data_IF_702642620453
#
_entry.id   IF_702642620453
#
_cell.length_a   1.000
_cell.length_b   1.000
_cell.length_c   1.000
_cell.angle_alpha   90.00
_cell.angle_beta   90.00
_cell.angle_gamma   90.00
#
_symmetry.space_group_name_H-M   'P 1'
#
loop_
_entity.id
_entity.type
_entity.pdbx_description
1 polymer ?
#
# COMPACT_ATOMS: atom_id res chain seq x y z
N UNK A 1 -20.96 4.81 53.91
CA UNK A 1 -19.64 4.24 54.89
C UNK A 1 -18.49 4.03 54.45
N UNK A 2 -18.18 4.95 54.97
CA UNK A 2 -16.19 6.17 54.71
C UNK A 2 -15.70 4.86 55.22
N UNK A 3 -14.40 4.58 54.36
CA UNK A 3 -13.12 3.90 54.44
C UNK A 3 -11.95 4.86 54.60
N UNK A 4 -12.00 5.39 55.98
CA UNK A 4 -10.56 6.38 56.57
C UNK A 4 -9.04 5.50 56.48
N UNK A 5 -8.44 5.53 55.62
CA UNK A 5 -7.16 4.63 55.76
C UNK A 5 -6.26 5.70 56.69
N UNK A 6 -5.65 4.70 58.15
CA UNK A 6 -4.51 5.64 58.62
C UNK A 6 -3.35 5.26 58.06
N UNK A 7 -2.87 6.43 57.53
CA UNK A 7 -1.25 5.96 57.26
C UNK A 7 -0.58 5.68 58.55
N UNK A 8 0.57 5.07 58.74
CA UNK A 8 1.26 4.88 59.94
C UNK A 8 2.28 5.23 58.88
N UNK A 9 3.22 6.03 60.01
CA UNK A 9 4.48 7.27 58.76
C UNK A 9 5.73 6.10 59.39
N UNK A 10 6.07 4.90 58.92
CA UNK A 10 7.23 4.20 58.74
C UNK A 10 7.29 3.05 57.58
N UNK A 11 6.64 2.90 56.14
CA UNK A 11 6.74 2.24 55.24
C UNK A 11 7.21 2.37 53.96
N UNK A 12 8.14 2.64 53.29
CA UNK A 12 8.52 3.02 52.19
C UNK A 12 7.28 2.53 50.98
N UNK A 13 6.48 3.39 50.75
CA UNK A 13 5.45 3.42 49.85
C UNK A 13 6.55 3.40 48.33
N UNK A 14 7.12 1.76 48.28
CA UNK A 14 6.99 1.40 46.83
C UNK A 14 5.93 1.47 46.51
N UNK A 15 5.52 2.32 44.93
CA UNK A 15 5.13 2.54 44.56
C UNK A 15 5.71 1.69 43.40
N UNK A 16 5.09 0.64 42.91
CA UNK A 16 5.02 0.06 41.39
C UNK A 16 5.08 0.32 40.64
N UNK A 17 5.68 1.29 40.80
CA UNK A 17 5.81 2.29 39.13
C UNK A 17 6.62 1.09 38.27
N UNK A 18 5.64 0.46 37.49
CA UNK A 18 6.39 -0.19 36.40
C UNK A 18 7.18 0.34 35.13
N UNK A 19 8.63 0.58 35.19
CA UNK A 19 9.13 1.35 34.66
C UNK A 19 8.77 0.91 33.10
N UNK A 20 8.43 1.57 32.46
CA UNK A 20 7.69 1.34 30.77
C UNK A 20 8.88 1.81 30.10
N UNK A 21 9.46 0.31 29.80
CA UNK A 21 10.59 0.69 29.16
C UNK A 21 9.79 0.35 27.16
N UNK A 22 10.34 1.62 26.59
CA UNK A 22 9.76 1.77 25.04
C UNK A 22 10.45 0.46 24.43
N UNK A 23 11.37 -0.81 24.32
CA UNK A 23 11.35 -2.07 24.57
C UNK A 23 9.99 -2.64 24.22
N UNK A 24 9.49 -2.47 25.26
CA UNK A 24 8.05 -3.53 25.23
C UNK A 24 6.51 -2.63 24.64
N UNK A 25 7.34 -1.62 24.15
CA UNK A 25 5.87 -1.09 23.43
C UNK A 25 6.42 -1.19 21.74
N UNK A 26 4.88 -1.77 21.51
CA UNK A 26 4.41 -1.80 19.81
C UNK A 26 3.83 -1.18 19.38
N UNK A 27 4.34 -0.10 18.04
CA UNK A 27 4.16 0.96 17.63
C UNK A 27 3.45 0.27 16.45
N UNK A 28 1.62 0.70 16.01
CA UNK A 28 1.29 0.19 14.90
C UNK A 28 0.75 1.21 14.11
N UNK A 29 1.25 1.59 12.63
CA UNK A 29 0.85 2.38 11.69
C UNK A 29 0.01 2.00 10.96
N UNK A 30 -1.48 1.07 10.80
CA UNK A 30 -1.85 1.25 9.65
C UNK A 30 -2.19 1.96 8.20
N UNK A 31 -2.09 1.29 7.31
CA UNK A 31 -2.27 1.77 6.26
C UNK A 31 -3.13 1.22 5.04
N UNK A 32 -3.48 2.32 3.69
CA UNK A 32 -4.96 1.54 2.73
C UNK A 32 -3.45 0.45 1.59
N UNK A 33 -2.19 0.65 2.12
CA UNK A 33 -1.34 -0.31 1.07
C UNK A 33 -0.60 -1.17 1.87
N UNK A 34 0.11 -0.43 2.87
CA UNK A 34 1.91 -0.54 3.59
C UNK A 34 0.78 -0.71 4.64
N UNK A 35 1.15 -1.45 5.91
CA UNK A 35 1.32 -1.79 7.45
C UNK A 35 2.75 -1.78 7.81
N UNK A 36 2.97 -0.78 8.44
CA UNK A 36 4.19 -0.32 9.20
C UNK A 36 3.71 -0.74 10.84
N UNK A 37 4.65 -1.49 11.55
CA UNK A 37 4.92 -1.76 12.74
C UNK A 37 6.29 -2.20 13.58
N UNK A 38 6.46 -1.81 14.36
CA UNK A 38 8.12 -2.10 15.27
C UNK A 38 7.83 -1.73 16.51
N UNK A 39 8.96 -1.82 17.35
CA UNK A 39 9.17 -1.53 18.93
C UNK A 39 9.31 -0.09 18.82
N UNK A 40 8.69 0.82 19.80
CA UNK A 40 9.17 2.10 19.81
C UNK A 40 10.38 2.34 19.90
N UNK A 41 11.66 1.60 20.06
CA UNK A 41 13.09 1.55 19.77
C UNK A 41 13.73 1.28 18.25
N UNK A 42 13.19 0.82 17.47
CA UNK A 42 13.37 0.25 16.65
C UNK A 42 14.09 1.69 15.67
N UNK A 43 14.57 1.96 15.39
CA UNK A 43 15.25 2.74 14.37
C UNK A 43 14.52 3.22 12.78
N UNK A 44 14.04 1.90 12.19
CA UNK A 44 13.21 1.99 11.58
C UNK A 44 12.03 0.86 11.36
N UNK A 45 10.91 0.96 11.03
CA UNK A 45 9.62 -0.26 11.36
C UNK A 45 9.90 -1.07 10.61
N UNK A 46 9.27 -2.48 10.14
CA UNK A 46 8.89 -2.82 9.63
C UNK A 46 7.75 -2.26 8.42
N UNK A 47 7.65 -2.34 7.50
CA UNK A 47 6.54 -2.24 6.09
C UNK A 47 6.46 -3.53 5.70
N UNK A 48 5.48 -3.68 5.66
CA UNK A 48 4.54 -4.90 5.23
C UNK A 48 3.57 -4.41 3.95
N UNK A 49 3.13 -4.75 2.56
CA UNK A 49 2.04 -5.16 2.25
C UNK A 49 0.86 -5.03 3.30
N UNK A 50 -0.17 -4.12 3.24
CA UNK A 50 -1.50 -4.29 3.85
C UNK A 50 -2.56 -5.36 3.15
N UNK A 51 -2.19 -6.35 2.73
CA UNK A 51 -2.92 -7.56 2.26
C UNK A 51 -2.63 -8.70 2.45
N UNK A 52 -3.67 -9.70 2.35
CA UNK A 52 -4.40 -11.20 2.35
C UNK A 52 -4.84 -11.84 1.21
N UNK A 53 -4.13 -13.25 0.99
CA UNK A 53 -4.85 -13.89 0.13
C UNK A 53 -5.00 -14.85 1.07
N UNK A 54 -6.80 -15.10 1.29
CA UNK A 54 -7.70 -16.62 1.30
C UNK A 54 -8.12 -17.33 0.51
N UNK A 55 -7.21 -18.51 0.98
CA UNK A 55 -7.91 -19.74 0.26
C UNK A 55 -9.57 -19.90 -0.11
N UNK A 56 -9.69 -20.68 -1.21
CA UNK A 56 -11.58 -20.84 -1.67
C UNK A 56 -11.85 -21.87 -0.83
N UNK A 57 -12.79 -22.08 0.09
CA UNK A 57 -13.48 -23.51 0.41
C UNK A 57 -13.95 -24.79 -0.46
N UNK A 58 -14.04 -24.32 -1.23
CA UNK A 58 -15.22 -25.28 -1.93
C UNK A 58 -14.22 -24.96 -3.69
N UNK A 59 -14.24 -26.24 -4.24
CA UNK A 59 -13.95 -25.89 -5.65
C UNK A 59 -15.01 -25.39 -6.52
N UNK A 60 -14.31 -24.35 -7.68
CA UNK A 60 -14.94 -23.63 -8.30
C UNK A 60 -16.07 -22.07 -7.90
N UNK A 61 -15.49 -21.26 -6.51
CA UNK A 61 -16.05 -20.61 -6.03
C UNK A 61 -15.41 -19.03 -7.38
N UNK A 62 -15.82 -18.59 -7.18
CA UNK A 62 -15.58 -17.30 -8.55
C UNK A 62 -14.80 -16.48 -7.97
N UNK A 63 -13.23 -15.99 -8.07
CA UNK A 63 -12.15 -15.74 -7.67
C UNK A 63 -12.36 -14.24 -7.18
N UNK A 64 -11.96 -13.65 -6.01
CA UNK A 64 -12.37 -12.24 -5.86
C UNK A 64 -11.27 -11.14 -5.43
N UNK A 65 -10.91 -10.07 -6.29
CA UNK A 65 -9.94 -9.21 -6.39
C UNK A 65 -10.21 -7.78 -5.66
N UNK A 66 -10.07 -7.12 -4.81
CA UNK A 66 -9.98 -6.01 -4.11
C UNK A 66 -9.87 -5.04 -4.96
N UNK A 67 -10.23 -3.55 -5.87
CA UNK A 67 -9.90 -2.82 -6.30
C UNK A 67 -8.58 -1.98 -6.09
N UNK A 68 -7.43 -2.51 -6.44
CA UNK A 68 -6.32 -1.76 -5.93
C UNK A 68 -6.29 -0.21 -6.88
N UNK A 69 -6.25 0.17 -7.96
CA UNK A 69 -6.19 1.24 -8.62
C UNK A 69 -7.30 1.61 -9.10
N UNK A 70 -8.18 0.69 -9.51
CA UNK A 70 -9.21 1.04 -10.24
C UNK A 70 -10.25 1.40 -8.62
N UNK A 71 -11.87 1.94 -9.51
CA UNK A 71 -12.40 2.49 -8.12
C UNK A 71 -14.52 3.04 -8.83
N UNK A 72 -14.82 2.54 -8.21
CA UNK A 72 -16.03 3.54 -8.84
C UNK A 72 -15.70 4.61 -9.19
N UNK A 73 -16.73 4.93 -10.56
CA UNK A 73 -17.13 6.39 -11.04
C UNK A 73 -16.05 6.28 -11.53
N UNK A 74 -15.31 5.63 -12.52
CA UNK A 74 -14.67 5.58 -13.19
C UNK A 74 -15.24 5.90 -14.85
N UNK A 75 -15.89 5.24 -14.76
CA UNK A 75 -16.50 5.36 -16.00
C UNK A 75 -18.09 5.47 -16.06
N UNK A 76 -18.35 6.80 -15.70
CA UNK A 76 -19.88 7.22 -15.89
C UNK A 76 -19.65 8.22 -17.07
N UNK A 77 -20.84 8.62 -17.52
CA UNK A 77 -20.96 8.94 -18.80
C UNK A 77 -20.08 10.41 -19.24
N UNK A 78 -20.26 10.96 -17.67
CA UNK A 78 -19.49 12.02 -17.83
C UNK A 78 -18.06 11.77 -17.39
N UNK A 79 -17.32 10.85 -16.76
CA UNK A 79 -16.11 10.93 -16.69
C UNK A 79 -15.24 11.13 -17.71
N UNK A 80 -15.83 11.12 -18.88
CA UNK A 80 -14.44 10.99 -19.79
C UNK A 80 -14.40 13.13 -20.30
N UNK A 81 -16.02 13.78 -20.11
CA UNK A 81 -15.34 14.99 -20.56
C UNK A 81 -15.00 15.78 -19.18
N UNK A 82 -14.98 14.67 -17.55
CA UNK A 82 -14.46 16.11 -16.51
C UNK A 82 -12.72 15.36 -16.61
N UNK A 83 -12.43 14.22 -17.14
CA UNK A 83 -11.35 13.93 -17.15
C UNK A 83 -10.24 14.98 -18.31
N UNK A 84 -11.34 15.12 -19.36
CA UNK A 84 -10.55 16.04 -20.26
C UNK A 84 -10.70 17.49 -19.82
N UNK A 85 -11.65 17.44 -19.25
CA UNK A 85 -11.28 19.63 -18.57
C UNK A 85 -10.19 19.57 -17.38
N UNK A 86 -10.44 17.91 -16.69
CA UNK A 86 -9.51 18.42 -15.73
C UNK A 86 -7.93 19.13 -15.81
N UNK A 87 -7.67 17.73 -17.37
CA UNK A 87 -6.61 17.40 -17.80
C UNK A 87 -6.01 19.26 -18.77
N UNK A 88 -7.65 20.21 -19.10
CA UNK A 88 -6.56 21.61 -19.78
C UNK A 88 -6.47 22.45 -18.59
N UNK A 89 -7.23 22.09 -17.31
CA UNK A 89 -6.90 23.15 -16.64
C UNK A 89 -5.48 22.94 -16.07
N UNK A 90 -5.15 21.47 -15.96
CA UNK A 90 -3.50 20.96 -15.38
C UNK A 90 -2.86 21.37 -16.75
N UNK A 91 -3.00 21.25 -17.86
CA UNK A 91 -2.25 22.52 -18.58
C UNK A 91 -2.01 23.70 -18.64
N UNK A 92 -3.15 24.78 -18.48
CA UNK A 92 -2.62 25.56 -17.88
C UNK A 92 -2.48 25.90 -17.16
N UNK A 93 -2.61 25.39 -15.76
CA UNK A 93 -1.72 26.08 -14.58
C UNK A 93 0.04 25.62 -15.16
N UNK A 94 0.04 24.77 -15.73
CA UNK A 94 1.77 24.34 -16.13
C UNK A 94 2.12 25.29 -17.47
N UNK A 95 1.30 25.87 -17.89
CA UNK A 95 1.62 27.03 -18.94
C UNK A 95 1.98 28.30 -18.53
N UNK A 96 0.96 28.22 -17.50
CA UNK A 96 1.03 29.74 -16.84
C UNK A 96 2.60 30.13 -15.65
N UNK A 97 3.15 28.90 -15.43
CA UNK A 97 4.52 28.98 -14.73
C UNK A 97 5.64 29.10 -15.31
N UNK A 98 6.53 30.14 -15.30
CA UNK A 98 7.72 29.85 -15.93
C UNK A 98 8.63 28.99 -15.76
N UNK A 99 10.05 28.32 -16.34
CA UNK A 99 10.79 27.59 -15.94
C UNK A 99 11.92 28.93 -15.54
N UNK A 100 13.37 28.11 -14.53
CA UNK A 100 13.91 28.60 -14.01
C UNK A 100 14.87 29.29 -14.65
N UNK A 101 14.90 29.72 -16.53
CA UNK A 101 15.38 30.41 -16.71
C UNK A 101 14.24 31.53 -17.46
N UNK A 102 13.49 31.62 -16.70
CA UNK A 102 12.69 32.63 -16.90
C UNK A 102 11.53 32.93 -18.32
N UNK A 103 11.39 31.69 -19.30
CA UNK A 103 10.79 31.43 -20.25
C UNK A 103 10.37 30.27 -20.58
N UNK A 104 8.75 30.00 -21.30
CA UNK A 104 7.32 29.17 -20.95
C UNK A 104 7.76 28.01 -21.22
N UNK A 105 7.32 27.14 -20.89
CA UNK A 105 7.56 25.05 -21.38
C UNK A 105 6.78 25.46 -22.59
N UNK A 106 7.53 24.79 -23.40
CA UNK A 106 7.38 24.60 -25.05
C UNK A 106 5.69 23.19 -24.70
N UNK A 107 5.24 22.70 -25.21
CA UNK A 107 4.47 21.09 -25.09
C UNK A 107 4.94 20.38 -26.13
N UNK A 108 4.80 19.46 -25.65
CA UNK A 108 5.08 17.90 -26.57
C UNK A 108 4.05 17.48 -26.99
N UNK A 109 4.07 16.54 -28.45
CA UNK A 109 2.52 16.31 -28.92
C UNK A 109 2.95 14.88 -28.42
N UNK A 110 1.42 13.92 -27.50
CA UNK A 110 1.37 12.82 -27.45
C UNK A 110 1.63 11.55 -28.53
N UNK A 111 1.03 12.35 -29.75
CA UNK A 111 0.87 11.57 -30.66
C UNK A 111 2.27 11.40 -31.41
N UNK A 112 3.23 12.36 -31.68
CA UNK A 112 4.65 12.22 -32.35
C UNK A 112 5.48 10.63 -31.32
N UNK A 113 4.87 11.32 -29.87
CA UNK A 113 5.73 10.33 -28.61
C UNK A 113 5.01 8.52 -28.78
N UNK A 114 4.08 8.56 -29.32
CA UNK A 114 3.00 7.43 -29.59
C UNK A 114 3.65 6.89 -31.19
N UNK A 115 3.89 7.20 -32.08
CA UNK A 115 4.05 6.83 -33.09
C UNK A 115 5.78 6.33 -33.37
N UNK A 116 6.49 7.16 -32.31
CA UNK A 116 8.02 6.56 -31.96
C UNK A 116 7.45 4.94 -30.58
N UNK A 117 6.92 5.12 -30.07
CA UNK A 117 6.52 3.94 -28.99
C UNK A 117 6.43 2.78 -29.86
N UNK A 118 5.05 3.25 -30.45
CA UNK A 118 4.67 1.55 -31.38
C UNK A 118 5.59 0.76 -32.10
N UNK A 119 6.80 1.74 -32.59
CA UNK A 119 8.02 0.99 -33.05
C UNK A 119 9.32 0.21 -32.29
N UNK A 120 8.74 0.51 -30.86
CA UNK A 120 9.99 0.02 -30.39
C UNK A 120 9.52 -1.67 -29.70
N UNK A 121 10.50 -2.59 -29.60
CA UNK A 121 10.70 -4.06 -29.33
C UNK A 121 11.17 -4.11 -26.97
N UNK A 122 10.50 -4.29 -26.67
CA UNK A 122 11.26 -5.19 -25.57
C UNK A 122 12.52 -5.72 -26.14
N UNK A 123 13.71 -5.47 -24.99
CA UNK A 123 14.83 -6.50 -25.02
C UNK A 123 14.93 -7.20 -24.20
N UNK A 124 15.34 -8.41 -24.19
CA UNK A 124 15.36 -9.28 -23.29
C UNK A 124 16.98 -9.34 -22.61
N UNK A 125 16.58 -9.09 -20.93
CA UNK A 125 17.72 -9.01 -20.13
C UNK A 125 18.01 -10.31 -19.89
N UNK A 126 17.66 -11.25 -19.14
CA UNK A 126 17.61 -12.72 -18.70
C UNK A 126 16.56 -13.25 -19.53
N UNK A 127 17.02 -14.66 -19.40
CA UNK A 127 15.94 -15.73 -19.55
C UNK A 127 15.34 -16.40 -19.10
N UNK A 128 14.97 -15.67 -17.36
CA UNK A 128 14.16 -15.89 -16.60
C UNK A 128 13.83 -14.84 -16.24
N UNK A 129 13.35 -14.23 -14.97
CA UNK A 129 12.74 -12.88 -14.51
C UNK A 129 13.94 -12.81 -12.82
N UNK A 130 13.94 -13.85 -12.41
CA UNK A 130 14.44 -14.84 -11.03
C UNK A 130 13.09 -14.24 -10.27
N UNK A 131 11.97 -13.81 -10.69
CA UNK A 131 10.62 -13.66 -9.94
C UNK A 131 9.84 -14.93 -9.80
N UNK A 132 9.75 -15.80 -8.29
CA UNK A 132 8.44 -16.64 -8.76
C UNK A 132 7.72 -16.55 -8.03
N UNK A 133 6.43 -17.21 -8.45
CA UNK A 133 5.11 -17.36 -7.56
C UNK A 133 4.98 -18.08 -6.05
N UNK A 134 4.37 -17.18 -5.15
CA UNK A 134 4.36 -17.95 -4.02
C UNK A 134 4.11 -19.46 -3.76
N UNK A 135 4.59 -20.47 -3.53
CA UNK A 135 4.48 -21.91 -3.20
C UNK A 135 3.06 -21.66 -2.57
N UNK A 136 2.19 -22.47 -3.06
CA UNK A 136 0.86 -22.63 -2.90
C UNK A 136 0.47 -24.30 -2.81
N UNK A 137 1.78 -24.94 -2.95
CA UNK A 137 1.10 -26.62 -2.68
C UNK A 137 0.88 -27.68 -1.37
N UNK A 138 1.38 -26.82 -0.43
CA UNK A 138 0.71 -27.15 0.78
C UNK A 138 -0.82 -26.24 0.95
N UNK A 139 -0.81 -25.73 0.39
CA UNK A 139 -2.74 -25.52 0.54
C UNK A 139 -2.69 -24.69 1.84
N UNK A 140 -1.91 -23.53 1.98
CA UNK A 140 -1.92 -22.79 3.10
C UNK A 140 -3.61 -21.83 2.94
N UNK A 141 -3.82 -21.57 3.99
CA UNK A 141 -5.30 -21.30 4.47
C UNK A 141 -5.74 -20.01 4.44
N UNK A 142 -4.04 -19.20 4.04
CA UNK A 142 -4.14 -17.93 4.07
C UNK A 142 -2.67 -17.57 4.06
N UNK A 143 -2.23 -16.45 3.05
CA UNK A 143 -1.07 -15.32 3.03
C UNK A 143 -0.84 -13.74 3.61
N UNK A 144 -0.23 -13.34 3.42
CA UNK A 144 0.24 -12.25 4.08
C UNK A 144 1.12 -11.67 3.26
N UNK A 145 0.85 -10.21 3.34
CA UNK A 145 2.46 -9.16 2.58
C UNK A 145 2.84 -9.44 1.42
N UNK A 146 3.79 -9.58 1.48
CA UNK A 146 4.38 -9.83 -0.05
C UNK A 146 3.92 -11.39 -0.70
N UNK A 147 3.93 -12.46 0.05
CA UNK A 147 3.62 -13.93 -0.12
C UNK A 147 2.19 -13.65 -0.92
N UNK A 148 1.12 -12.79 -0.18
CA UNK A 148 -0.51 -12.71 -0.83
C UNK A 148 -0.34 -12.03 -2.31
N UNK A 149 0.86 -10.92 -2.21
CA UNK A 149 1.06 -10.32 -3.62
C UNK A 149 1.35 -10.84 -5.03
N UNK A 150 2.23 -11.97 -4.80
CA UNK A 150 3.22 -13.20 -5.58
C UNK A 150 2.22 -14.19 -5.36
N UNK A 151 1.01 -14.07 -5.07
CA UNK A 151 0.05 -15.61 -6.02
C UNK A 151 0.06 -15.74 -6.86
N UNK A 152 -0.11 -16.95 -7.92
CA UNK A 152 -0.19 -17.22 -9.11
C UNK A 152 -1.73 -16.44 -9.48
N UNK A 153 -2.76 -15.82 -9.99
CA UNK A 153 -3.59 -15.71 -10.41
C UNK A 153 -4.44 -16.64 -10.81
N UNK A 154 -3.80 -17.61 -11.02
CA UNK A 154 -4.78 -18.87 -11.26
C UNK A 154 -5.00 -19.58 -10.30
N UNK A 155 -4.62 -19.62 -9.29
CA UNK A 155 -4.82 -20.37 -7.63
C UNK A 155 -5.98 -19.65 -7.30
N UNK A 156 -5.89 -20.79 -6.18
CA UNK A 156 -7.75 -20.88 -5.52
C UNK A 156 -7.72 -19.54 -4.54
N UNK A 157 -7.66 -18.44 -4.39
CA UNK A 157 -7.22 -17.73 -3.33
C UNK A 157 -7.92 -16.04 -3.81
N UNK A 158 -8.33 -15.70 -2.77
CA UNK A 158 -9.46 -14.05 -3.00
C UNK A 158 -8.23 -13.31 -2.34
N UNK A 159 -7.79 -12.16 -3.24
CA UNK A 159 -6.85 -11.01 -2.55
C UNK A 159 -8.13 -9.73 -2.00
N UNK A 160 -7.57 -9.81 -0.70
CA UNK A 160 -8.18 -8.49 0.01
C UNK A 160 -6.97 -7.54 0.40
#
# INVERSE_FOLDING_TARGET
>A
MLVTYHCHPNSRLSLCLQQIQSNFIVVIHPGSTTLRLGRATDTLPVSVPHVIARRHKQQGQPLYKDNWLLREGLNKPESNEQRQNGLKMVDQAIWSKKMSNGTRRIPVSPEQTRSYNKQMRPAILDHCSGNKWTNTSQQPEYLVGEEALYVNPLDCYNIH
#
